data_IF_342461788327
#
_entry.id   IF_342461788327
#
_cell.length_a   1.000
_cell.length_b   1.000
_cell.length_c   1.000
_cell.angle_alpha   90.00
_cell.angle_beta   90.00
_cell.angle_gamma   90.00
#
_symmetry.space_group_name_H-M   'P 1'
#
loop_
_entity.id
_entity.type
_entity.pdbx_description
1 polymer ?
#
# COMPACT_ATOMS: atom_id res chain seq x y z
N UNK A 1 0.01 21.50 -10.46
CA UNK A 1 -0.12 20.40 -9.63
C UNK A 1 1.41 19.43 -9.06
N UNK A 2 0.36 18.91 -7.55
CA UNK A 2 1.70 18.10 -7.22
C UNK A 2 1.77 16.79 -7.55
N UNK A 3 3.10 16.23 -7.69
CA UNK A 3 3.35 15.14 -8.31
C UNK A 3 2.37 13.88 -7.93
N UNK A 4 2.16 13.35 -6.05
CA UNK A 4 0.61 12.53 -6.05
C UNK A 4 -0.06 12.97 -6.94
N UNK A 5 -0.90 14.45 -6.82
CA UNK A 5 -1.72 14.20 -7.72
C UNK A 5 -2.15 13.62 -9.04
N UNK A 6 -0.92 14.67 -9.60
CA UNK A 6 -0.89 13.95 -11.34
C UNK A 6 -0.57 12.52 -11.01
N UNK A 7 0.19 11.76 -10.13
CA UNK A 7 0.41 10.36 -10.56
C UNK A 7 -1.08 9.49 -10.35
N UNK A 8 -2.15 10.09 -9.16
CA UNK A 8 -3.25 9.86 -8.95
C UNK A 8 -4.05 9.68 -9.94
N UNK A 9 -4.31 11.00 -11.11
CA UNK A 9 -4.73 11.41 -12.20
C UNK A 9 -4.29 10.59 -13.29
N UNK A 10 -2.96 10.39 -13.29
CA UNK A 10 -3.03 8.89 -14.52
C UNK A 10 -3.16 7.97 -14.28
N UNK A 11 -3.18 7.39 -13.00
CA UNK A 11 -3.33 6.18 -12.72
C UNK A 11 -5.19 5.84 -13.19
N UNK A 12 -5.94 6.90 -12.69
CA UNK A 12 -7.32 7.09 -12.86
C UNK A 12 -7.35 7.14 -14.84
N UNK A 13 -6.82 7.64 -15.65
CA UNK A 13 -6.51 7.57 -16.71
C UNK A 13 -5.97 5.99 -17.19
N UNK A 14 -6.00 5.22 -16.82
CA UNK A 14 -5.23 3.78 -17.03
C UNK A 14 -3.61 4.17 -17.38
N UNK A 15 -3.15 4.89 -17.12
CA UNK A 15 -1.81 5.20 -17.10
C UNK A 15 -0.96 4.19 -15.90
N UNK A 16 0.17 3.69 -16.33
CA UNK A 16 1.21 2.85 -15.32
C UNK A 16 1.84 3.67 -15.38
N UNK A 17 2.41 3.46 -13.75
CA UNK A 17 3.91 4.52 -13.94
C UNK A 17 4.95 3.58 -12.74
N UNK A 18 5.79 3.56 -13.11
CA UNK A 18 6.69 2.27 -12.90
C UNK A 18 8.40 3.60 -12.74
N UNK A 19 9.43 3.06 -11.38
CA UNK A 19 10.04 3.76 -11.20
C UNK A 19 11.21 2.49 -12.04
N UNK A 20 11.78 3.24 -12.72
CA UNK A 20 13.25 2.64 -12.89
C UNK A 20 14.72 3.78 -12.50
N UNK A 21 15.21 3.44 -11.52
CA UNK A 21 16.57 4.08 -11.23
C UNK A 21 15.67 5.54 -10.99
N UNK A 22 16.34 6.52 -12.27
CA UNK A 22 16.19 8.17 -11.79
C UNK A 22 14.91 8.09 -12.76
N UNK A 23 14.80 7.16 -13.47
CA UNK A 23 13.95 7.37 -14.72
C UNK A 23 12.46 6.85 -14.23
N UNK A 24 11.12 6.90 -14.93
CA UNK A 24 9.84 6.70 -14.55
C UNK A 24 9.48 5.95 -16.76
N UNK A 25 8.95 4.02 -16.08
CA UNK A 25 8.62 4.08 -17.58
C UNK A 25 6.81 4.16 -16.99
N UNK A 26 6.27 4.50 -18.28
CA UNK A 26 5.22 5.46 -18.34
C UNK A 26 4.64 4.18 -19.36
N UNK A 27 3.82 3.33 -18.88
CA UNK A 27 2.86 2.53 -19.88
C UNK A 27 1.59 2.90 -19.98
N UNK A 28 0.72 3.67 -21.37
CA UNK A 28 -0.13 4.74 -20.86
C UNK A 28 -1.32 4.06 -22.33
N UNK A 29 -2.49 3.96 -22.46
CA UNK A 29 -3.18 3.89 -23.47
C UNK A 29 -2.73 5.09 -24.57
N UNK A 30 -3.41 4.85 -25.63
CA UNK A 30 -2.80 5.55 -26.85
C UNK A 30 -3.47 7.04 -26.89
N UNK A 31 -2.67 8.27 -26.98
CA UNK A 31 -3.32 9.63 -26.76
C UNK A 31 -3.64 10.16 -25.65
N UNK A 32 -3.18 9.39 -24.61
CA UNK A 32 -3.03 9.56 -23.21
C UNK A 32 -2.45 10.67 -22.48
N UNK A 33 -1.05 10.20 -23.32
CA UNK A 33 0.35 11.24 -22.84
C UNK A 33 0.19 12.36 -24.47
N UNK A 34 -0.30 13.46 -23.79
CA UNK A 34 -0.08 14.10 -24.85
C UNK A 34 0.83 15.45 -24.73
N UNK A 35 1.43 16.13 -25.28
CA UNK A 35 2.25 17.19 -25.04
C UNK A 35 2.61 18.19 -23.31
N UNK A 36 1.32 18.67 -22.69
CA UNK A 36 1.07 18.95 -21.64
C UNK A 36 0.96 17.81 -20.73
N UNK A 37 0.90 16.63 -20.57
CA UNK A 37 1.05 15.52 -20.07
C UNK A 37 2.73 15.46 -19.69
N UNK A 38 3.51 15.68 -21.31
CA UNK A 38 4.68 15.25 -21.07
C UNK A 38 5.44 16.46 -20.17
N UNK A 39 4.94 17.68 -20.23
CA UNK A 39 5.75 18.75 -19.62
C UNK A 39 5.51 18.42 -17.91
N UNK A 40 4.40 18.27 -17.82
CA UNK A 40 3.94 18.54 -16.31
C UNK A 40 4.51 16.77 -15.90
N UNK A 41 4.70 15.61 -16.57
CA UNK A 41 6.03 14.30 -15.95
C UNK A 41 7.00 14.89 -15.67
N UNK A 42 7.54 15.82 -16.98
CA UNK A 42 9.02 16.47 -16.91
C UNK A 42 9.34 17.63 -15.38
N UNK A 43 8.60 18.66 -15.26
CA UNK A 43 8.46 19.47 -14.74
C UNK A 43 8.28 18.52 -13.07
N UNK A 44 7.81 17.72 -12.64
CA UNK A 44 7.70 16.91 -11.68
C UNK A 44 8.86 15.72 -11.58
N UNK A 45 8.86 15.43 -12.58
CA UNK A 45 10.28 14.08 -12.29
C UNK A 45 10.77 13.48 -11.16
N UNK A 46 11.73 14.31 -10.38
CA UNK A 46 12.25 14.14 -9.40
C UNK A 46 11.39 13.75 -8.24
N UNK A 47 10.18 14.65 -8.13
CA UNK A 47 9.35 14.16 -6.88
C UNK A 47 8.45 12.97 -7.23
N UNK A 48 8.13 12.61 -8.44
CA UNK A 48 7.39 11.39 -9.24
C UNK A 48 8.27 10.16 -8.92
N UNK A 49 9.48 10.17 -9.23
CA UNK A 49 10.71 8.67 -8.62
C UNK A 49 10.56 8.91 -7.10
N UNK A 50 10.55 9.92 -6.11
CA UNK A 50 10.78 10.02 -4.82
C UNK A 50 9.41 9.61 -4.12
N UNK A 51 8.07 9.72 -5.15
CA UNK A 51 6.85 9.18 -4.65
C UNK A 51 7.06 7.60 -4.79
N UNK A 52 6.95 7.12 -6.19
CA UNK A 52 7.21 6.25 -6.87
C UNK A 52 7.90 4.81 -5.94
N UNK A 53 9.32 5.29 -5.22
CA UNK A 53 10.29 4.45 -4.79
C UNK A 53 9.85 4.58 -3.53
N UNK A 54 9.46 5.33 -3.33
CA UNK A 54 8.75 5.22 -1.18
C UNK A 54 7.44 4.14 -1.49
N UNK A 55 6.64 4.53 -2.29
CA UNK A 55 5.35 3.67 -2.70
C UNK A 55 5.96 1.87 -2.85
N UNK A 56 7.33 1.88 -3.54
CA UNK A 56 7.60 0.54 -3.57
C UNK A 56 8.09 0.04 -2.82
N UNK A 57 9.01 0.61 -1.97
CA UNK A 57 9.39 0.37 -0.54
C UNK A 57 8.19 -0.31 0.32
N UNK A 58 7.31 1.05 0.29
CA UNK A 58 6.06 0.21 1.33
C UNK A 58 5.58 -0.93 1.29
N UNK A 59 5.14 -1.35 -0.32
CA UNK A 59 4.51 -2.28 -0.63
C UNK A 59 5.78 -3.62 -0.01
N UNK A 60 7.08 -3.05 -0.16
CA UNK A 60 8.14 -4.40 -0.07
C UNK A 60 7.63 -4.56 1.41
N UNK A 61 8.11 -3.47 2.25
CA UNK A 61 7.84 -3.74 3.46
C UNK A 61 6.51 -4.52 4.14
N UNK A 62 5.50 -4.33 3.16
CA UNK A 62 4.14 -5.02 3.98
C UNK A 62 4.21 -6.23 3.68
N UNK A 63 4.52 -6.38 2.46
CA UNK A 63 4.84 -7.97 1.35
C UNK A 63 5.97 -8.68 2.79
N UNK A 64 7.07 -8.48 3.33
CA UNK A 64 7.63 -8.87 4.11
C UNK A 64 7.05 -9.33 5.18
N UNK A 65 6.05 -8.19 5.87
CA UNK A 65 5.42 -8.43 7.52
C UNK A 65 4.37 -9.95 7.09
N UNK A 66 4.02 -9.59 5.82
CA UNK A 66 2.94 -10.82 5.39
C UNK A 66 1.32 -10.32 6.04
N UNK A 67 0.11 -11.00 6.13
CA UNK A 67 -0.92 -11.04 6.77
C UNK A 67 -0.65 -10.98 8.26
N UNK A 68 -0.74 -9.58 9.06
CA UNK A 68 -0.97 -9.98 10.28
C UNK A 68 -2.29 -9.49 10.84
N UNK A 69 -2.49 -10.86 12.01
CA UNK A 69 -4.08 -10.96 12.22
C UNK A 69 -3.63 -10.81 14.34
N UNK A 70 -3.86 -9.48 14.40
CA UNK A 70 -3.70 -9.38 16.12
C UNK A 70 -5.31 -8.79 17.05
N UNK A 71 -5.37 -8.79 17.70
CA UNK A 71 -6.10 -8.12 18.45
C UNK A 71 -6.09 -6.49 18.48
N UNK A 72 -7.01 -5.77 18.27
CA UNK A 72 -7.25 -4.44 18.51
C UNK A 72 -6.64 -4.10 19.77
N UNK A 73 -6.31 -2.87 20.05
CA UNK A 73 -6.34 -2.36 21.57
C UNK A 73 -7.83 -1.65 21.95
N UNK A 74 -8.59 -1.44 21.21
CA UNK A 74 -10.25 -1.57 21.50
C UNK A 74 -10.66 -3.05 21.55
N UNK A 75 -11.10 -3.07 22.64
CA UNK A 75 -11.75 -4.82 22.63
C UNK A 75 -12.85 -4.69 22.03
N UNK A 76 -13.10 -6.09 21.03
CA UNK A 76 -13.81 -7.07 20.43
C UNK A 76 -13.21 -6.25 19.06
N UNK A 77 -12.61 -5.79 18.93
CA UNK A 77 -11.56 -5.53 16.98
C UNK A 77 -10.62 -6.22 17.11
N UNK A 78 -9.99 -6.68 15.71
CA UNK A 78 -9.40 -7.30 14.78
C UNK A 78 -8.50 -6.68 14.09
N UNK A 79 -7.07 -6.06 14.09
CA UNK A 79 -6.26 -5.56 13.64
C UNK A 79 -5.92 -6.18 12.51
N UNK A 80 -5.91 -6.24 10.85
CA UNK A 80 -5.47 -6.86 10.06
C UNK A 80 -4.45 -5.88 9.39
N UNK A 81 -3.37 -6.46 9.50
CA UNK A 81 -2.58 -5.94 8.28
C UNK A 81 -2.78 -6.76 6.83
N UNK A 82 -2.41 -5.86 5.69
CA UNK A 82 -2.88 -6.05 4.22
C UNK A 82 -1.82 -6.59 3.71
N UNK A 83 -1.14 -7.31 3.11
CA UNK A 83 0.42 -7.55 2.94
C UNK A 83 1.19 -6.68 1.53
N UNK A 84 -0.43 -6.81 0.68
CA UNK A 84 0.05 -5.98 -0.94
C UNK A 84 0.04 -4.43 -0.87
N UNK A 85 -1.08 -3.48 0.15
CA UNK A 85 -0.73 -2.46 0.62
C UNK A 85 -0.32 -1.90 1.76
N UNK A 86 0.04 -3.14 2.70
CA UNK A 86 0.52 -2.19 4.24
C UNK A 86 -0.65 -1.61 4.79
N UNK A 87 -1.71 -1.77 4.42
CA UNK A 87 -2.91 -1.17 5.23
C UNK A 87 -3.03 -1.55 6.33
N UNK A 88 -3.55 -1.48 7.43
CA UNK A 88 -4.26 -1.65 8.93
C UNK A 88 -5.52 -1.27 8.59
N UNK A 89 -6.37 -2.69 8.42
CA UNK A 89 -7.85 -2.49 8.70
C UNK A 89 -8.26 -2.81 10.31
N UNK A 90 -9.38 -2.32 11.09
CA UNK A 90 -9.71 -2.76 11.69
C UNK A 90 -11.57 -3.27 11.40
N UNK A 91 -11.44 -4.48 12.02
CA UNK A 91 -13.14 -4.94 12.14
C UNK A 91 -13.33 -5.88 13.26
N UNK A 92 -15.06 -5.53 13.27
CA UNK A 92 -14.85 -6.21 14.35
C UNK A 92 -14.86 -7.64 14.67
N UNK A 93 -14.50 -8.40 15.41
CA UNK A 93 -14.32 -9.52 16.03
C UNK A 93 -15.75 -11.00 16.31
N UNK A 94 -17.02 -9.93 16.39
CA UNK A 94 -18.28 -10.39 15.34
C UNK A 94 -18.46 -10.23 13.88
N UNK A 95 -17.91 -9.91 13.06
CA UNK A 95 -17.80 -9.14 11.68
C UNK A 95 -16.76 -9.97 10.85
N UNK A 96 -16.01 -10.91 11.76
CA UNK A 96 -14.96 -11.59 11.15
C UNK A 96 -14.94 -12.73 10.58
N UNK A 97 -14.53 -13.46 9.84
CA UNK A 97 -14.31 -15.23 9.75
C UNK A 97 -14.12 -15.97 10.75
N UNK A 98 -15.00 -16.81 11.55
CA UNK A 98 -13.87 -17.50 12.24
C UNK A 98 -12.63 -17.98 12.75
N UNK A 99 -11.89 -18.09 11.26
CA UNK A 99 -10.61 -18.42 11.18
C UNK A 99 -9.35 -16.75 11.63
N UNK A 100 -10.12 -16.12 11.29
CA UNK A 100 -9.44 -14.85 11.90
C UNK A 100 -9.35 -13.94 13.37
N UNK A 101 -10.63 -14.64 14.02
CA UNK A 101 -10.65 -14.45 15.19
C UNK A 101 -9.74 -15.61 15.84
N UNK A 102 -9.72 -17.13 15.24
CA UNK A 102 -8.78 -17.98 15.85
C UNK A 102 -6.98 -17.80 15.61
N UNK A 103 -6.88 -16.94 14.36
CA UNK A 103 -5.85 -16.58 14.54
C UNK A 103 -5.54 -15.68 15.66
N UNK A 104 -6.04 -14.66 15.41
CA UNK A 104 -5.52 -13.37 16.80
C UNK A 104 -5.62 -14.23 18.00
N UNK A 105 -6.68 -15.11 18.24
CA UNK A 105 -6.01 -15.81 19.67
C UNK A 105 -4.79 -16.45 19.56
N UNK A 106 -4.62 -17.45 18.61
CA UNK A 106 -3.05 -18.02 18.53
C UNK A 106 -1.65 -17.21 18.75
N UNK A 107 -2.28 -15.94 18.34
CA UNK A 107 -1.04 -15.01 18.11
C UNK A 107 -0.74 -14.14 19.61
N UNK A 108 -2.04 -14.25 20.13
CA UNK A 108 -1.98 -13.47 21.31
C UNK A 108 -1.17 -14.61 22.62
N UNK A 109 -1.48 -16.13 22.44
CA UNK A 109 -1.08 -16.90 23.19
C UNK A 109 0.08 -17.14 22.83
N UNK A 110 0.88 -16.85 21.84
CA UNK A 110 2.11 -17.26 21.38
C UNK A 110 3.11 -15.92 22.57
N UNK A 111 2.58 -14.47 22.26
CA UNK A 111 2.86 -13.57 23.04
C UNK A 111 2.89 -13.55 24.32
N UNK A 112 2.27 -14.22 24.84
CA UNK A 112 1.99 -14.54 26.46
C UNK A 112 3.49 -15.65 26.72
N UNK A 113 3.69 -16.83 26.15
CA UNK A 113 4.08 -17.64 26.32
C UNK A 113 6.07 -17.20 26.35
N UNK A 114 6.14 -15.95 25.29
CA UNK A 114 7.44 -15.44 25.54
C UNK A 114 7.98 -14.47 26.40
N UNK A 115 7.06 -14.27 27.29
CA UNK A 115 7.39 -13.39 28.93
C UNK A 115 7.35 -14.04 29.95
N UNK A 116 7.34 -15.48 29.64
CA UNK A 116 7.48 -16.36 30.86
C UNK A 116 8.91 -16.63 30.90
#
# INVERSE_FOLDING_TARGET
>A
MKARDLVADLRRRGVELVPDGDRVIVDAPAGVIDERVRELLAENKPAIVKLLQWERRKRREADRMGLVIEWAKERGWIALHYPTTGEWHHVRASECLPWVVDAAKARARQQGRGRG
#
